data_IF_264985837058
#
_entry.id   IF_264985837058
#
_cell.length_a   1.000
_cell.length_b   1.000
_cell.length_c   1.000
_cell.angle_alpha   90.00
_cell.angle_beta   90.00
_cell.angle_gamma   90.00
#
_symmetry.space_group_name_H-M   'P 1'
#
loop_
_entity.id
_entity.type
_entity.pdbx_description
1 polymer ?
#
# COMPACT_ATOMS: atom_id res chain seq x y z
N UNK A 1 22.04 3.68 -18.83
CA UNK A 1 23.19 2.54 -17.61
C UNK A 1 21.86 1.80 -17.52
N UNK A 2 21.65 0.21 -16.90
CA UNK A 2 20.41 -0.56 -16.74
C UNK A 2 20.91 -0.41 -15.65
N UNK A 3 19.58 -0.45 -14.53
CA UNK A 3 19.17 -0.93 -13.18
C UNK A 3 18.76 -2.41 -12.97
N UNK A 4 19.72 -3.38 -11.73
CA UNK A 4 20.68 -2.62 -11.28
C UNK A 4 22.00 -2.31 -11.37
N UNK A 5 22.75 -1.57 -11.39
CA UNK A 5 23.80 -1.10 -11.38
C UNK A 5 24.57 -2.10 -10.30
N UNK A 6 25.90 -2.14 -10.69
CA UNK A 6 27.09 -2.80 -9.38
C UNK A 6 26.78 -2.31 -8.12
N UNK A 7 26.08 -1.05 -7.89
CA UNK A 7 25.68 -0.15 -6.69
C UNK A 7 24.48 -0.59 -6.19
N UNK A 8 23.57 -0.53 -6.74
CA UNK A 8 22.40 -1.04 -6.76
C UNK A 8 22.12 -2.47 -5.83
N UNK A 9 22.83 -3.39 -6.95
CA UNK A 9 22.94 -4.95 -6.19
C UNK A 9 23.60 -4.82 -4.72
N UNK A 10 24.95 -4.31 -4.48
CA UNK A 10 25.09 -3.59 -3.29
C UNK A 10 24.20 -3.88 -2.09
N UNK A 11 23.61 -2.54 -2.40
CA UNK A 11 23.01 -2.17 -1.52
C UNK A 11 21.45 -2.94 -1.41
N UNK A 12 20.96 -3.47 -2.42
CA UNK A 12 19.63 -4.88 -1.91
C UNK A 12 20.70 -5.84 -1.06
N UNK A 13 22.19 -5.96 -1.02
CA UNK A 13 22.45 -7.72 -0.71
C UNK A 13 22.46 -7.01 0.67
N UNK A 14 23.40 -5.88 1.05
CA UNK A 14 23.27 -5.15 2.58
C UNK A 14 21.76 -5.01 3.47
N UNK A 15 20.49 -4.87 2.26
CA UNK A 15 19.54 -4.73 3.21
C UNK A 15 18.82 -6.08 3.20
N UNK A 16 19.15 -7.10 2.36
CA UNK A 16 18.53 -8.19 2.29
C UNK A 16 19.37 -8.81 4.07
N UNK A 17 20.56 -8.69 3.97
CA UNK A 17 21.22 -9.02 5.19
C UNK A 17 21.02 -8.61 6.77
N UNK A 18 20.18 -7.17 6.21
CA UNK A 18 19.73 -6.49 7.16
C UNK A 18 18.28 -7.20 8.04
N UNK A 19 17.46 -7.21 7.06
CA UNK A 19 16.37 -7.79 6.96
C UNK A 19 16.06 -9.37 7.44
N UNK A 20 17.28 -10.08 7.20
CA UNK A 20 17.35 -11.58 7.66
C UNK A 20 18.05 -11.76 9.25
N UNK A 21 18.85 -10.51 9.33
CA UNK A 21 19.29 -10.84 10.68
C UNK A 21 17.92 -9.88 11.85
N UNK A 22 17.46 -9.02 11.68
CA UNK A 22 16.23 -8.90 11.83
C UNK A 22 15.14 -9.90 11.99
N UNK A 23 14.77 -10.43 10.77
CA UNK A 23 13.79 -11.78 11.42
C UNK A 23 14.58 -13.04 12.08
N UNK A 24 15.93 -13.52 12.62
CA UNK A 24 16.21 -14.06 12.71
C UNK A 24 16.33 -13.55 14.24
N UNK A 25 16.50 -12.42 14.78
CA UNK A 25 16.83 -11.87 16.05
C UNK A 25 14.77 -12.12 16.70
N UNK A 26 14.14 -11.30 15.92
CA UNK A 26 12.90 -11.85 16.13
C UNK A 26 12.29 -13.44 16.33
N UNK A 27 12.99 -13.76 15.67
CA UNK A 27 12.18 -15.33 16.12
C UNK A 27 12.64 -16.09 16.64
N UNK A 28 14.11 -15.56 17.68
CA UNK A 28 15.17 -16.20 18.60
C UNK A 28 14.15 -15.24 19.86
N UNK A 29 13.77 -14.20 19.82
CA UNK A 29 12.77 -13.20 21.05
C UNK A 29 11.79 -14.22 21.20
N UNK A 30 11.19 -14.41 20.12
CA UNK A 30 9.28 -15.05 20.01
C UNK A 30 10.01 -16.56 20.91
N UNK A 31 10.77 -17.18 20.78
CA UNK A 31 11.20 -18.32 21.14
C UNK A 31 11.69 -18.74 22.64
N UNK A 32 12.54 -18.08 22.98
CA UNK A 32 13.27 -17.96 23.84
C UNK A 32 12.74 -16.94 24.99
N UNK A 33 12.41 -15.93 24.76
CA UNK A 33 12.30 -14.48 25.67
C UNK A 33 11.15 -15.18 26.60
N UNK A 34 9.99 -15.93 26.27
CA UNK A 34 8.89 -16.31 27.10
C UNK A 34 9.84 -17.44 28.34
N UNK A 35 10.33 -18.32 28.03
CA UNK A 35 10.72 -19.10 29.18
C UNK A 35 12.17 -18.11 30.15
N UNK A 36 12.78 -17.44 29.31
CA UNK A 36 14.28 -16.43 30.26
C UNK A 36 13.15 -15.87 31.11
N UNK A 37 11.75 -14.81 31.08
CA UNK A 37 10.88 -14.45 31.65
C UNK A 37 10.60 -15.32 33.07
N UNK A 38 10.37 -16.43 32.42
CA UNK A 38 9.69 -17.42 33.63
C UNK A 38 11.20 -17.94 34.80
N UNK A 39 11.93 -17.71 34.12
CA UNK A 39 13.71 -17.85 35.08
C UNK A 39 14.45 -16.56 35.42
N UNK A 40 13.86 -15.95 35.12
CA UNK A 40 14.68 -14.52 35.52
C UNK A 40 15.85 -14.59 35.12
N UNK A 41 16.26 -14.96 33.48
CA UNK A 41 17.72 -15.12 32.78
C UNK A 41 17.43 -14.00 32.02
N UNK A 42 18.35 -13.04 32.41
CA UNK A 42 18.18 -11.39 31.62
C UNK A 42 17.08 -11.66 30.78
N UNK A 43 15.74 -10.99 31.55
CA UNK A 43 15.02 -11.07 30.41
C UNK A 43 14.80 -9.72 29.88
N UNK A 44 14.42 -10.46 28.30
CA UNK A 44 14.79 -9.04 27.74
C UNK A 44 13.29 -7.69 27.93
N UNK A 45 12.75 -6.97 28.27
CA UNK A 45 11.85 -5.84 28.77
C UNK A 45 10.95 -5.95 27.32
N UNK A 46 9.74 -5.31 27.82
CA UNK A 46 9.00 -5.40 26.31
C UNK A 46 8.70 -4.25 25.80
N UNK A 47 9.21 -3.57 26.27
CA UNK A 47 10.43 -2.13 25.31
C UNK A 47 11.31 -2.51 24.19
N UNK A 48 12.38 -3.42 24.82
CA UNK A 48 13.59 -3.54 23.94
C UNK A 48 12.65 -4.46 22.85
N UNK A 49 11.76 -5.21 23.28
CA UNK A 49 11.08 -6.40 22.06
C UNK A 49 10.62 -5.60 21.02
N UNK A 50 9.30 -4.36 21.65
CA UNK A 50 9.08 -3.72 20.55
C UNK A 50 10.13 -2.69 19.41
N UNK A 51 10.49 -2.03 20.30
CA UNK A 51 12.33 -1.56 19.15
C UNK A 51 12.30 -2.69 18.32
N UNK A 52 12.90 -3.90 18.35
CA UNK A 52 13.51 -4.85 18.15
C UNK A 52 12.66 -4.93 16.87
N UNK A 53 11.32 -5.14 16.93
CA UNK A 53 9.99 -4.92 16.39
C UNK A 53 10.17 -3.63 15.04
N UNK A 54 10.53 -2.80 15.69
CA UNK A 54 9.89 -1.76 14.96
C UNK A 54 11.26 -1.82 13.86
N UNK A 55 12.60 -2.05 14.45
CA UNK A 55 13.78 -2.10 13.60
C UNK A 55 13.61 -3.19 12.59
N UNK A 56 12.82 -4.78 12.86
CA UNK A 56 13.13 -5.27 11.64
C UNK A 56 11.82 -4.89 10.72
N UNK A 57 11.02 -3.96 10.86
CA UNK A 57 9.91 -3.17 9.50
C UNK A 57 10.55 -2.34 9.43
N UNK A 58 11.41 -1.65 9.50
CA UNK A 58 12.76 -0.32 9.10
C UNK A 58 13.37 -1.31 7.74
N UNK A 59 14.22 -2.99 8.49
CA UNK A 59 15.17 -3.25 7.57
C UNK A 59 14.02 -4.02 6.37
N UNK A 60 12.51 -4.52 6.92
CA UNK A 60 12.25 -5.04 5.45
C UNK A 60 11.65 -3.87 4.41
N UNK A 61 11.80 -2.82 4.90
CA UNK A 61 10.78 -1.60 4.33
C UNK A 61 12.11 -1.02 3.67
N UNK A 62 12.88 -1.30 3.81
CA UNK A 62 14.42 -1.04 3.54
C UNK A 62 15.04 -1.78 2.40
N UNK A 63 14.67 -2.97 2.41
CA UNK A 63 14.51 -4.05 1.46
C UNK A 63 14.11 -4.12 0.26
N UNK A 64 12.67 -3.96 0.83
CA UNK A 64 11.47 -3.99 -0.15
C UNK A 64 11.90 -2.39 -1.50
N UNK A 65 12.39 -1.68 -0.51
CA UNK A 65 12.96 0.06 -1.39
C UNK A 65 13.84 -0.27 -2.10
N UNK A 66 14.56 -1.47 -1.69
CA UNK A 66 16.36 -1.31 -2.44
C UNK A 66 16.06 -2.10 -3.48
N UNK A 67 14.60 -2.89 -3.84
CA UNK A 67 14.97 -3.72 -5.15
C UNK A 67 14.27 -2.93 -6.37
N UNK A 68 13.61 -1.63 -5.63
CA UNK A 68 12.42 -0.89 -6.40
C UNK A 68 13.52 0.40 -7.36
N UNK A 69 13.32 0.14 -8.01
CA UNK A 69 13.83 1.28 -9.14
C UNK A 69 13.31 3.01 -8.14
N UNK A 70 14.59 4.28 -9.34
CA UNK A 70 14.22 5.07 -8.78
C UNK A 70 13.00 5.37 -9.35
N UNK A 71 11.81 6.37 -8.47
CA UNK A 71 10.82 6.86 -9.18
C UNK A 71 10.95 8.38 -8.29
N UNK A 72 10.52 9.09 -9.88
CA UNK A 72 10.19 10.27 -9.90
C UNK A 72 8.74 10.78 -9.22
N UNK A 73 7.96 11.88 -9.12
CA UNK A 73 7.24 12.33 -8.74
C UNK A 73 7.19 13.64 -8.81
N UNK A 74 6.45 14.25 -9.63
CA UNK A 74 6.10 15.78 -10.08
C UNK A 74 4.89 16.34 -9.82
N UNK A 75 5.18 17.38 -8.34
CA UNK A 75 3.80 18.29 -8.45
C UNK A 75 4.25 19.51 -8.33
N UNK A 76 2.78 20.02 -8.15
CA UNK A 76 2.57 21.23 -8.49
C UNK A 76 0.96 21.63 -9.05
N UNK A 77 0.58 23.00 -8.70
CA UNK A 77 -0.52 23.74 -8.87
C UNK A 77 -0.93 23.23 -10.03
N UNK A 78 -1.92 23.09 -10.20
CA UNK A 78 -3.33 22.59 -11.42
C UNK A 78 -2.86 23.91 -12.64
N UNK A 79 -2.72 23.16 -14.10
CA UNK A 79 -2.43 24.34 -15.44
C UNK A 79 -1.17 24.47 -15.19
N UNK A 80 0.20 24.32 -14.42
CA UNK A 80 1.29 25.10 -14.37
C UNK A 80 2.19 23.92 -15.97
N UNK A 81 1.42 23.23 -16.61
CA UNK A 81 2.33 22.46 -17.83
C UNK A 81 2.92 20.99 -17.21
N UNK A 82 2.72 20.76 -15.73
CA UNK A 82 2.79 18.93 -15.10
C UNK A 82 2.57 17.85 -16.57
N UNK A 83 1.37 17.75 -16.95
CA UNK A 83 0.78 16.53 -18.00
C UNK A 83 1.82 16.86 -19.17
N UNK A 84 1.99 17.99 -19.89
CA UNK A 84 2.93 18.34 -20.76
C UNK A 84 4.27 17.86 -20.53
N UNK A 85 4.77 18.48 -19.43
CA UNK A 85 6.42 18.14 -19.01
C UNK A 85 6.28 16.67 -19.12
N UNK A 86 5.37 15.51 -18.24
CA UNK A 86 4.93 13.99 -17.81
C UNK A 86 5.22 13.79 -19.36
N UNK A 87 3.96 14.26 -20.58
CA UNK A 87 4.05 13.63 -21.80
C UNK A 87 5.25 14.01 -22.53
N UNK A 88 6.36 14.70 -21.93
CA UNK A 88 6.83 14.71 -22.84
C UNK A 88 8.73 13.85 -22.13
N UNK A 89 8.47 13.30 -21.37
CA UNK A 89 9.49 12.71 -20.66
C UNK A 89 8.77 10.97 -21.24
N UNK A 90 7.78 10.62 -20.77
CA UNK A 90 6.94 9.96 -21.43
C UNK A 90 6.98 9.10 -23.05
N UNK A 91 7.12 10.28 -23.56
CA UNK A 91 7.28 10.35 -24.76
C UNK A 91 8.50 9.62 -25.52
N UNK A 92 8.34 8.21 -26.75
CA UNK A 92 9.01 7.62 -27.16
C UNK A 92 10.08 8.08 -27.96
N UNK A 93 11.22 8.11 -27.24
CA UNK A 93 12.64 8.57 -28.43
C UNK A 93 12.83 7.76 -29.58
N UNK A 94 12.25 6.84 -29.64
CA UNK A 94 12.78 5.79 -31.11
C UNK A 94 11.89 4.35 -30.59
N UNK A 95 11.84 4.30 -31.93
CA UNK A 95 10.23 2.72 -31.97
C UNK A 95 10.78 1.82 -30.92
N UNK A 96 12.30 1.59 -31.09
CA UNK A 96 12.74 0.53 -30.19
C UNK A 96 12.87 0.94 -28.52
N UNK A 97 12.28 2.34 -28.24
CA UNK A 97 12.64 2.42 -27.06
C UNK A 97 11.52 3.83 -26.56
N UNK A 98 10.08 3.06 -25.74
CA UNK A 98 9.37 3.99 -24.99
C UNK A 98 9.58 3.62 -23.23
N UNK A 99 9.32 4.66 -22.51
CA UNK A 99 9.31 4.71 -21.22
C UNK A 99 8.03 4.19 -20.90
N UNK A 100 6.53 4.12 -21.71
CA UNK A 100 5.72 3.48 -21.07
C UNK A 100 5.18 1.49 -21.55
N UNK A 101 6.56 0.77 -21.41
CA UNK A 101 7.46 -0.18 -21.53
C UNK A 101 6.66 -0.77 -23.03
N UNK A 102 7.92 -0.24 -23.86
CA UNK A 102 7.84 -0.60 -25.68
C UNK A 102 8.70 -2.18 -25.23
N UNK A 103 8.10 -3.30 -25.66
CA UNK A 103 8.32 -4.75 -26.04
C UNK A 103 7.76 -5.12 -27.32
N UNK A 104 8.34 -4.62 -28.32
CA UNK A 104 7.94 -5.08 -29.44
C UNK A 104 7.78 -6.40 -30.02
N UNK A 105 8.90 -7.73 -29.12
CA UNK A 105 8.15 -9.06 -29.28
C UNK A 105 7.48 -9.50 -29.60
N UNK A 106 6.21 -9.10 -28.54
CA UNK A 106 5.41 -9.78 -28.02
C UNK A 106 4.23 -8.90 -28.48
N UNK A 107 4.39 -8.12 -29.15
CA UNK A 107 2.76 -7.38 -30.03
C UNK A 107 1.67 -7.02 -28.98
N UNK A 108 0.34 -6.91 -29.64
CA UNK A 108 -0.72 -6.42 -28.71
C UNK A 108 -1.49 -7.45 -28.32
N UNK A 109 -1.53 -7.92 -26.91
CA UNK A 109 -1.92 -6.68 -26.11
C UNK A 109 -1.02 -6.22 -24.89
N UNK A 110 0.35 -6.86 -25.05
CA UNK A 110 1.40 -6.54 -24.11
C UNK A 110 2.26 -5.38 -24.82
N UNK A 111 2.04 -4.67 -26.01
CA UNK A 111 2.42 -3.71 -26.42
C UNK A 111 1.76 -3.23 -27.87
N UNK A 112 1.51 -1.83 -27.33
CA UNK A 112 0.53 -0.62 -28.76
C UNK A 112 1.44 -0.13 -28.57
N UNK A 113 1.41 0.12 -30.48
CA UNK A 113 2.62 0.86 -30.97
C UNK A 113 2.61 2.68 -31.12
N UNK A 114 1.23 2.93 -30.84
CA UNK A 114 0.66 4.47 -30.75
C UNK A 114 0.16 4.75 -29.32
N UNK A 115 -0.08 3.71 -27.96
CA UNK A 115 -0.49 3.91 -27.10
C UNK A 115 1.19 5.36 -26.43
N UNK A 116 0.01 6.54 -25.71
CA UNK A 116 0.22 7.76 -25.53
C UNK A 116 -0.05 8.30 -24.34
N UNK A 117 0.91 7.88 -23.39
CA UNK A 117 0.45 8.83 -22.26
C UNK A 117 -0.61 10.03 -21.96
N UNK A 118 -0.48 11.04 -22.60
CA UNK A 118 -1.70 11.94 -22.54
C UNK A 118 -2.74 11.86 -23.21
N UNK A 119 -2.83 10.71 -24.60
CA UNK A 119 -4.29 10.29 -24.40
C UNK A 119 -5.37 9.51 -24.39
N UNK A 120 -4.48 7.91 -23.96
CA UNK A 120 -5.02 6.95 -23.56
C UNK A 120 -5.03 6.60 -21.98
N UNK A 121 -4.07 6.95 -21.37
CA UNK A 121 -3.53 6.73 -19.97
C UNK A 121 -3.85 8.24 -18.95
N UNK A 122 -3.84 9.32 -19.27
CA UNK A 122 -3.91 10.04 -18.28
C UNK A 122 -5.50 10.27 -18.50
N UNK A 123 -6.09 10.97 -17.26
CA UNK A 123 -7.46 11.20 -17.15
C UNK A 123 -7.28 12.39 -17.71
N UNK A 124 -8.88 12.71 -17.92
CA UNK A 124 -9.03 14.31 -18.80
C UNK A 124 -9.93 15.25 -17.72
N UNK A 125 -9.53 15.37 -16.31
CA UNK A 125 -10.27 15.88 -15.07
C UNK A 125 -10.26 16.96 -15.81
N UNK A 126 -11.59 17.54 -15.89
CA UNK A 126 -12.07 18.92 -16.22
C UNK A 126 -11.70 19.64 -14.85
N UNK A 127 -10.75 20.80 -15.16
CA UNK A 127 -10.19 21.84 -14.36
C UNK A 127 -9.40 21.21 -12.34
N UNK A 128 -10.30 20.09 -11.91
CA UNK A 128 -9.86 19.44 -10.89
C UNK A 128 -9.03 18.38 -10.76
N UNK A 129 -7.45 18.59 -10.80
CA UNK A 129 -6.36 17.71 -10.91
C UNK A 129 -7.10 16.85 -9.86
N UNK A 130 -7.27 15.30 -9.69
CA UNK A 130 -7.33 14.49 -8.76
C UNK A 130 -6.44 13.44 -8.84
N UNK A 131 -5.32 13.85 -9.18
CA UNK A 131 -4.20 12.70 -9.20
C UNK A 131 -3.71 12.36 -7.73
N UNK A 132 -4.28 11.61 -7.33
CA UNK A 132 -4.29 10.69 -6.05
C UNK A 132 -3.41 9.22 -6.03
N UNK A 133 -3.32 9.07 -7.46
CA UNK A 133 -2.23 8.03 -7.77
C UNK A 133 -0.70 8.47 -8.44
N UNK A 134 0.11 7.94 -7.64
CA UNK A 134 1.41 8.24 -7.82
C UNK A 134 1.99 7.07 -9.09
N UNK A 135 2.00 7.72 -10.01
CA UNK A 135 2.25 6.82 -11.54
C UNK A 135 3.90 6.27 -11.98
N UNK A 136 3.96 5.40 -11.52
CA UNK A 136 5.31 4.86 -11.67
C UNK A 136 5.68 4.19 -12.83
N UNK A 137 6.19 5.02 -14.08
CA UNK A 137 7.03 4.39 -15.37
C UNK A 137 8.10 3.57 -15.03
N UNK A 138 8.31 2.41 -15.26
CA UNK A 138 9.58 1.68 -15.11
C UNK A 138 10.28 1.83 -16.95
N UNK A 139 11.89 2.04 -16.62
CA UNK A 139 12.10 1.70 -18.07
C UNK A 139 13.20 0.97 -18.47
N UNK A 140 12.57 -0.30 -18.40
CA UNK A 140 13.03 -1.56 -18.66
C UNK A 140 13.81 -2.91 -17.37
N UNK A 141 13.93 -3.46 -17.43
CA UNK A 141 13.61 -4.85 -17.99
C UNK A 141 12.90 -6.16 -16.91
N UNK A 142 12.32 -5.44 -15.89
CA UNK A 142 11.76 -6.10 -15.09
C UNK A 142 9.82 -6.03 -14.85
N UNK A 143 9.65 -6.58 -16.18
CA UNK A 143 8.10 -7.44 -16.19
C UNK A 143 8.61 -8.87 -15.20
N UNK A 144 8.81 -8.98 -14.04
CA UNK A 144 8.91 -10.27 -13.88
C UNK A 144 8.58 -11.33 -14.18
N UNK A 145 9.43 -12.46 -14.67
CA UNK A 145 8.63 -13.12 -15.46
C UNK A 145 7.36 -13.91 -15.28
N UNK A 146 6.66 -13.52 -14.20
CA UNK A 146 5.11 -13.65 -13.76
C UNK A 146 4.31 -12.42 -14.07
N UNK A 147 4.39 -11.51 -14.65
CA UNK A 147 3.43 -10.53 -15.51
C UNK A 147 3.25 -11.09 -16.81
N UNK A 148 2.29 -11.42 -17.20
CA UNK A 148 1.79 -12.40 -18.81
C UNK A 148 1.49 -11.10 -19.89
N UNK A 149 2.76 -11.38 -20.82
CA UNK A 149 1.96 -10.63 -21.80
C UNK A 149 0.90 -10.06 -22.29
N UNK A 150 -0.10 -10.92 -21.87
CA UNK A 150 -1.81 -10.40 -21.96
C UNK A 150 -1.99 -9.12 -21.02
N UNK A 151 -0.92 -9.12 -19.79
CA UNK A 151 -1.50 -8.37 -18.77
C UNK A 151 -0.35 -7.05 -18.29
N UNK A 152 0.21 -6.12 -19.09
CA UNK A 152 1.59 -5.80 -19.06
C UNK A 152 1.50 -4.83 -18.04
N UNK A 153 0.13 -4.19 -17.34
CA UNK A 153 0.31 -3.61 -15.78
C UNK A 153 0.18 -4.32 -14.80
N UNK A 154 1.02 -3.76 -13.95
CA UNK A 154 0.78 -4.36 -12.70
C UNK A 154 0.62 -3.22 -11.80
N UNK A 155 -0.37 -3.62 -11.03
CA UNK A 155 -0.84 -2.52 -9.75
C UNK A 155 -1.09 -3.16 -8.28
N UNK A 156 0.29 -2.85 -7.79
CA UNK A 156 0.44 -2.90 -6.24
C UNK A 156 -0.38 -2.64 -5.29
N UNK A 157 -1.28 -3.25 -4.39
CA UNK A 157 -2.25 -2.90 -3.53
C UNK A 157 -1.24 -2.65 -2.48
N UNK A 158 -1.83 -0.83 -1.74
CA UNK A 158 -1.24 -0.85 -0.98
C UNK A 158 -1.91 -2.02 0.48
N UNK A 159 -0.97 -1.84 1.78
CA UNK A 159 -0.67 -2.55 2.64
C UNK A 159 -1.86 -2.59 3.75
N UNK A 160 -1.97 -2.98 4.48
CA UNK A 160 -3.63 -2.51 5.56
C UNK A 160 -2.73 -1.65 6.18
N UNK A 161 -1.72 -1.27 6.84
CA UNK A 161 -1.12 -0.08 7.63
C UNK A 161 -1.44 0.99 6.49
N UNK A 162 -1.05 0.92 5.57
CA UNK A 162 -1.17 2.12 4.99
C UNK A 162 -2.72 2.78 4.33
N UNK A 163 -3.81 1.34 4.06
CA UNK A 163 -4.90 2.19 3.88
C UNK A 163 -5.15 2.65 5.50
N UNK A 164 -4.68 2.29 6.51
CA UNK A 164 -5.24 2.63 7.57
C UNK A 164 -4.97 4.15 8.32
N UNK A 165 -3.35 4.71 7.37
CA UNK A 165 -3.26 5.84 7.83
C UNK A 165 -3.73 6.67 6.08
N UNK A 166 -4.10 6.48 5.44
CA UNK A 166 -4.82 6.97 4.08
C UNK A 166 -6.48 7.48 4.72
N UNK A 167 -6.89 6.12 5.22
CA UNK A 167 -8.28 6.93 5.48
C UNK A 167 -8.34 7.73 6.93
N UNK A 168 -7.57 7.22 7.70
CA UNK A 168 -7.20 7.90 8.99
C UNK A 168 -6.91 9.84 8.51
N UNK A 169 -6.05 10.23 8.05
CA UNK A 169 -5.76 11.52 7.38
C UNK A 169 -6.58 11.69 7.00
N UNK A 170 -7.14 11.19 5.80
CA UNK A 170 -8.57 11.47 5.00
C UNK A 170 -9.45 12.58 6.25
N UNK A 171 -9.82 11.40 6.66
CA UNK A 171 -11.17 11.60 8.04
C UNK A 171 -10.41 12.73 8.73
N UNK A 172 -9.48 12.58 9.33
CA UNK A 172 -8.45 14.17 10.24
C UNK A 172 -8.52 15.32 9.37
N UNK A 173 -8.45 15.28 8.25
CA UNK A 173 -8.31 16.40 7.12
C UNK A 173 -9.84 17.25 6.69
N UNK A 174 -10.94 15.97 6.21
CA UNK A 174 -12.10 16.99 5.86
C UNK A 174 -12.99 16.58 6.51
N UNK A 175 -13.19 15.82 7.77
CA UNK A 175 -14.05 15.63 9.05
C UNK A 175 -13.80 16.35 9.94
N UNK A 176 -14.55 16.72 11.19
CA UNK A 176 -14.48 17.35 12.22
C UNK A 176 -13.33 15.94 13.05
N UNK A 177 -12.38 16.62 13.28
CA UNK A 177 -11.28 15.49 14.58
C UNK A 177 -12.46 15.17 15.78
N UNK A 178 -11.61 14.60 16.24
CA UNK A 178 -12.76 13.85 17.49
C UNK A 178 -12.59 14.50 18.83
N UNK A 179 -13.43 14.83 19.44
CA UNK A 179 -14.30 16.09 20.21
C UNK A 179 -12.56 15.80 21.57
N UNK A 180 -11.96 14.22 21.80
CA UNK A 180 -11.37 13.80 23.04
C UNK A 180 -9.79 13.65 22.44
N UNK A 181 -8.56 13.17 23.00
CA UNK A 181 -7.90 12.79 22.84
C UNK A 181 -7.33 11.12 23.43
N UNK A 182 -7.48 10.69 21.95
CA UNK A 182 -6.59 9.32 22.67
C UNK A 182 -5.53 8.83 23.77
N UNK A 183 -6.38 9.59 25.10
CA UNK A 183 -4.96 9.14 26.23
C UNK A 183 -5.09 7.56 26.47
N UNK A 184 -4.26 7.44 27.50
CA UNK A 184 -4.33 5.89 27.96
C UNK A 184 -5.16 5.30 28.70
N UNK A 185 -5.82 6.41 29.14
CA UNK A 185 -7.44 6.00 29.97
C UNK A 185 -8.26 5.63 29.07
N UNK A 186 -8.60 6.63 27.82
CA UNK A 186 -9.84 6.38 26.77
C UNK A 186 -9.10 5.16 26.13
N UNK A 187 -7.95 4.73 25.88
CA UNK A 187 -7.58 3.49 25.15
C UNK A 187 -7.70 2.28 25.93
N UNK A 188 -7.46 2.35 27.03
CA UNK A 188 -7.20 1.14 28.19
C UNK A 188 -8.94 0.71 28.20
N UNK A 189 -9.92 1.99 28.77
CA UNK A 189 -11.20 2.00 28.65
C UNK A 189 -12.09 0.76 26.85
N UNK A 190 -11.53 1.82 26.30
CA UNK A 190 -11.85 0.89 24.99
C UNK A 190 -11.58 0.06 24.30
N UNK A 191 -10.52 -0.39 24.85
CA UNK A 191 -10.08 -1.74 24.55
C UNK A 191 -10.62 -2.40 25.15
N UNK A 192 -10.75 -2.39 26.56
CA UNK A 192 -11.45 -3.30 28.05
C UNK A 192 -12.23 -3.63 27.36
N UNK A 193 -13.54 -2.50 26.93
CA UNK A 193 -14.79 -2.89 26.61
C UNK A 193 -14.82 -3.45 24.71
N UNK A 194 -14.42 -2.97 23.90
CA UNK A 194 -14.03 -4.21 23.08
C UNK A 194 -13.57 -5.73 23.02
N UNK A 195 -12.72 -5.87 23.98
CA UNK A 195 -12.56 -7.01 24.51
C UNK A 195 -13.45 -8.18 25.05
N UNK A 196 -14.30 -7.73 25.90
CA UNK A 196 -15.61 -8.34 26.42
C UNK A 196 -16.09 -8.60 24.77
N UNK A 197 -16.81 -7.45 24.27
CA UNK A 197 -17.34 -7.51 22.95
C UNK A 197 -16.93 -8.50 21.60
N UNK A 198 -15.92 -8.23 21.59
CA UNK A 198 -14.70 -9.41 20.67
C UNK A 198 -13.38 -10.25 21.14
N UNK A 199 -14.21 -11.01 21.99
CA UNK A 199 -13.00 -11.39 22.53
C UNK A 199 -12.16 -12.12 21.36
N UNK A 200 -10.74 -12.21 21.73
CA UNK A 200 -9.93 -12.92 20.93
C UNK A 200 -9.15 -14.25 21.89
N UNK A 201 -8.66 -15.16 21.56
CA UNK A 201 -7.96 -16.16 21.67
C UNK A 201 -6.79 -16.01 21.80
N UNK A 202 -5.92 -15.56 21.40
CA UNK A 202 -4.68 -15.19 21.24
C UNK A 202 -4.22 -13.44 20.46
N UNK A 203 -3.30 -12.71 21.09
CA UNK A 203 -2.70 -11.66 20.57
C UNK A 203 -2.37 -11.91 19.35
N UNK A 204 -3.10 -11.36 18.26
CA UNK A 204 -2.62 -11.18 16.51
C UNK A 204 -1.62 -10.21 16.56
N UNK A 205 -0.29 -10.46 16.43
CA UNK A 205 0.97 -9.62 16.22
C UNK A 205 0.92 -8.53 14.75
N UNK A 206 0.25 -9.00 14.02
CA UNK A 206 0.03 -8.20 12.44
C UNK A 206 -0.67 -7.00 13.16
N UNK A 207 -1.94 -7.36 12.85
CA UNK A 207 -3.38 -6.72 13.34
C UNK A 207 -2.28 -5.77 15.00
N UNK A 208 -1.25 -5.81 15.99
CA UNK A 208 -0.86 -4.51 16.41
C UNK A 208 -0.09 -4.22 16.16
N UNK A 209 0.86 -4.38 15.39
CA UNK A 209 2.01 -3.72 14.72
C UNK A 209 1.16 -3.15 13.72
N UNK A 210 0.14 -2.95 13.00
CA UNK A 210 -0.82 -2.16 11.80
C UNK A 210 -1.25 -1.01 13.02
N UNK A 211 -1.93 -1.49 14.14
CA UNK A 211 -2.64 -0.41 14.61
C UNK A 211 -1.12 0.79 15.18
N UNK A 212 -0.32 0.23 15.72
CA UNK A 212 0.67 1.04 16.58
C UNK A 212 1.59 2.01 15.35
N UNK A 213 1.67 1.05 14.09
CA UNK A 213 2.15 2.20 12.67
C UNK A 213 1.34 3.37 12.40
N UNK A 214 0.10 2.73 11.95
CA UNK A 214 -0.65 3.86 12.32
C UNK A 214 -1.03 5.04 13.22
N UNK A 215 -0.91 4.55 14.26
CA UNK A 215 -1.03 5.53 15.74
C UNK A 215 0.28 5.98 16.11
N UNK A 216 1.37 6.01 15.51
CA UNK A 216 2.41 6.73 15.40
C UNK A 216 2.61 7.50 14.45
N UNK A 217 2.23 7.57 13.29
CA UNK A 217 1.67 8.07 12.10
C UNK A 217 0.82 9.28 12.31
N UNK A 218 -0.01 9.04 12.83
CA UNK A 218 -1.11 9.72 13.32
C UNK A 218 -0.30 10.88 14.14
N UNK A 219 0.40 10.21 15.68
CA UNK A 219 0.93 11.32 16.12
C UNK A 219 2.01 12.37 15.80
N UNK A 220 2.32 12.14 14.75
CA UNK A 220 3.60 12.70 13.86
C UNK A 220 2.28 14.20 13.22
N UNK A 221 0.99 13.85 12.80
CA UNK A 221 -0.05 14.38 12.13
C UNK A 221 -0.76 15.53 13.22
N UNK A 222 -1.05 14.80 14.30
CA UNK A 222 -1.86 15.38 15.37
C UNK A 222 -1.44 14.67 16.64
N UNK A 223 -0.62 15.65 16.88
CA UNK A 223 0.33 15.30 18.60
C UNK A 223 -0.51 15.05 19.77
N UNK A 224 -1.81 16.30 20.11
CA UNK A 224 -2.60 16.64 20.32
C UNK A 224 -3.99 15.46 21.16
N UNK A 225 -4.42 15.02 19.54
CA UNK A 225 -4.81 13.85 19.16
C UNK A 225 -5.08 12.66 19.91
N UNK A 226 -3.46 12.12 19.91
CA UNK A 226 -2.94 10.84 19.96
C UNK A 226 -1.65 10.97 20.68
N UNK A 227 -1.58 11.35 21.70
CA UNK A 227 -0.40 11.88 22.67
C UNK A 227 0.10 10.65 23.88
N UNK A 228 -0.75 9.31 23.55
CA UNK A 228 0.01 8.34 24.52
C UNK A 228 0.99 7.94 23.38
N UNK A 229 2.02 7.19 23.98
CA UNK A 229 3.04 6.29 23.92
C UNK A 229 3.13 4.96 23.17
N UNK A 230 3.81 5.07 22.41
CA UNK A 230 3.54 3.74 21.34
C UNK A 230 3.77 2.22 22.35
N UNK A 231 4.80 2.19 23.19
CA UNK A 231 4.59 1.42 24.01
C UNK A 231 3.88 1.28 25.17
N UNK A 232 2.90 2.27 25.34
CA UNK A 232 1.91 1.49 26.20
C UNK A 232 0.70 1.28 25.34
N UNK A 233 0.53 1.72 24.19
CA UNK A 233 -0.56 1.55 23.20
C UNK A 233 -0.09 0.00 23.25
N UNK A 234 1.25 -0.31 23.04
CA UNK A 234 1.33 -1.70 22.65
C UNK A 234 1.51 -2.48 23.93
N UNK A 235 1.48 -2.62 24.63
CA UNK A 235 1.07 -2.84 26.50
C UNK A 235 -0.30 -3.04 26.70
N UNK A 236 -1.14 -1.86 26.13
CA UNK A 236 -2.89 -1.96 25.97
C UNK A 236 -3.25 -3.39 24.92
N UNK A 237 -2.30 -3.75 23.92
CA UNK A 237 -3.02 -4.34 22.37
C UNK A 237 -2.69 -5.89 22.78
N UNK A 238 -1.52 -5.88 24.19
CA UNK A 238 -0.89 -7.22 24.54
C UNK A 238 -2.33 -7.66 25.27
N UNK A 239 -2.64 -6.87 26.50
CA UNK A 239 -3.47 -7.17 27.70
C UNK A 239 -5.17 -7.56 27.09
N UNK A 240 -5.47 -6.51 26.25
CA UNK A 240 -6.72 -7.04 25.89
C UNK A 240 -6.81 -7.59 24.33
N UNK A 241 -6.94 -8.87 24.44
CA UNK A 241 -7.27 -9.47 23.44
C UNK A 241 -8.13 -9.40 22.89
N UNK A 242 -8.34 -9.06 21.58
CA UNK A 242 -9.46 -8.90 20.20
C UNK A 242 -9.34 -10.10 19.38
N UNK A 243 -10.35 -10.58 18.81
CA UNK A 243 -10.60 -11.06 17.32
C UNK A 243 -10.47 -9.94 16.59
N UNK A 244 -10.57 -10.68 15.38
CA UNK A 244 -10.37 -9.93 13.78
C UNK A 244 -11.31 -8.43 13.68
N UNK A 245 -12.71 -9.46 13.87
CA UNK A 245 -13.45 -8.02 13.97
C UNK A 245 -13.32 -6.60 14.88
N UNK A 246 -12.68 -7.36 16.21
CA UNK A 246 -12.62 -6.25 16.94
C UNK A 246 -11.66 -5.90 16.87
N UNK A 247 -10.05 -6.02 16.79
CA UNK A 247 -9.04 -5.45 15.74
C UNK A 247 -9.70 -4.03 14.67
N UNK A 248 -10.93 -4.26 13.79
CA UNK A 248 -11.09 -3.32 12.63
C UNK A 248 -12.30 -2.28 13.56
N UNK A 249 -12.81 -2.94 14.47
CA UNK A 249 -13.49 -1.74 15.23
C UNK A 249 -12.89 -0.70 16.32
N UNK A 250 -12.10 -1.59 16.87
CA UNK A 250 -10.75 -0.81 17.14
C UNK A 250 -9.75 0.62 16.38
N UNK A 251 -9.77 -0.42 15.21
CA UNK A 251 -9.27 0.92 14.10
C UNK A 251 -9.93 1.68 13.92
N UNK A 252 -11.33 1.15 13.87
CA UNK A 252 -12.87 2.39 13.43
C UNK A 252 -12.96 3.41 14.61
N UNK A 253 -12.82 2.88 15.61
CA UNK A 253 -12.72 3.73 16.46
C UNK A 253 -11.75 5.18 17.10
N UNK A 254 -10.64 4.38 16.99
CA UNK A 254 -9.41 5.58 16.77
C UNK A 254 -9.02 6.00 15.88
N UNK A 255 -9.31 5.76 14.21
CA UNK A 255 -8.60 6.73 13.40
C UNK A 255 -9.46 7.30 12.87
N UNK A 256 -10.88 6.74 12.61
CA UNK A 256 -12.32 7.58 12.17
C UNK A 256 -13.67 7.94 12.96
N UNK A 257 -13.41 7.33 14.30
CA UNK A 257 -14.06 7.98 15.64
C UNK A 257 -16.07 7.13 15.07
N UNK A 258 -15.49 5.54 14.93
CA UNK A 258 -16.44 4.43 14.18
C UNK A 258 -17.44 4.77 13.26
N UNK A 259 -16.80 5.97 12.76
CA UNK A 259 -17.82 5.90 11.03
C UNK A 259 -18.11 4.89 10.30
N UNK A 260 -19.61 4.52 10.62
CA UNK A 260 -19.76 3.49 9.56
C UNK A 260 -19.32 3.38 8.54
N UNK A 261 -19.85 3.90 6.97
CA UNK A 261 -19.79 3.95 5.82
C UNK A 261 -17.67 3.59 5.85
N UNK A 262 -17.03 4.52 6.92
CA UNK A 262 -15.48 3.86 6.18
C UNK A 262 -15.18 3.06 7.09
N UNK A 263 -15.76 2.64 8.05
CA UNK A 263 -15.38 1.21 8.59
C UNK A 263 -15.74 0.07 7.75
N UNK A 264 -17.19 0.09 6.99
CA UNK A 264 -17.60 -0.60 5.36
C UNK A 264 -16.71 -0.90 4.90
N UNK A 265 -16.02 0.33 4.34
CA UNK A 265 -15.36 0.02 2.97
C UNK A 265 -13.91 -0.49 3.54
N UNK A 266 -13.56 -0.34 4.76
CA UNK A 266 -12.40 -0.75 5.19
C UNK A 266 -12.02 -2.42 5.51
N UNK A 267 -13.53 -2.83 6.15
CA UNK A 267 -13.50 -4.10 5.65
C UNK A 267 -13.72 -5.09 4.37
N UNK A 268 -14.30 -3.84 3.08
CA UNK A 268 -14.14 -4.18 1.92
C UNK A 268 -12.26 -4.75 1.38
N UNK A 269 -11.72 -3.44 1.73
CA UNK A 269 -10.56 -3.06 1.80
C UNK A 269 -9.75 -4.83 2.35
N UNK A 270 -9.74 -4.60 3.64
CA UNK A 270 -9.22 -6.02 4.10
C UNK A 270 -9.11 -7.08 3.78
N UNK A 271 -10.65 -7.73 3.01
CA UNK A 271 -11.19 -8.98 2.46
C UNK A 271 -10.83 -8.94 1.34
N UNK A 272 -10.40 -7.51 0.04
CA UNK A 272 -9.86 -7.91 -1.63
C UNK A 272 -8.17 -8.10 -1.17
N UNK A 273 -7.38 -7.15 0.20
CA UNK A 273 -6.28 -7.68 0.36
C UNK A 273 -6.11 -9.21 1.19
N UNK A 274 -6.56 -10.02 1.72
CA UNK A 274 -6.91 -10.96 2.15
C UNK A 274 -6.40 -12.09 0.75
N UNK A 275 -7.65 -11.74 -0.48
CA UNK A 275 -7.48 -12.39 -1.33
C UNK A 275 -6.27 -12.16 -2.20
N UNK A 276 -5.63 -11.44 -2.44
CA UNK A 276 -4.27 -10.65 -3.02
C UNK A 276 -3.20 -11.20 -2.21
N UNK A 277 -2.89 -11.84 -0.86
CA UNK A 277 -2.02 -12.49 0.09
C UNK A 277 -1.71 -14.00 -0.14
N UNK A 278 -2.67 -14.48 -1.50
CA UNK A 278 -1.96 -15.57 -2.00
C UNK A 278 -1.66 -15.54 -3.24
N UNK A 279 -1.28 -14.50 -3.84
CA UNK A 279 -0.59 -14.07 -4.97
C UNK A 279 1.27 -13.81 -4.13
N UNK A 280 2.13 -14.25 -5.20
CA UNK A 280 3.62 -13.96 -5.12
C UNK A 280 4.02 -12.78 -4.79
N UNK A 281 3.16 -11.97 -5.26
CA UNK A 281 3.11 -10.79 -4.80
C UNK A 281 1.88 -9.46 -4.91
N UNK A 282 1.68 -8.87 -3.50
CA UNK A 282 -0.25 -8.11 -3.54
C UNK A 282 -0.44 -7.72 -4.54
N UNK A 283 -0.61 -7.92 -5.81
CA UNK A 283 -1.21 -7.42 -6.71
C UNK A 283 -2.00 -7.64 -8.07
N UNK A 284 -2.62 -6.66 -8.30
CA UNK A 284 -2.90 -7.57 -9.77
C UNK A 284 -2.59 -7.04 -11.35
N UNK A 285 -3.21 -7.78 -11.69
CA UNK A 285 -2.39 -7.70 -13.48
C UNK A 285 -3.68 -7.00 -14.53
N UNK A 286 -3.25 -5.95 -15.22
CA UNK A 286 -4.40 -4.97 -15.55
C UNK A 286 -3.80 -5.20 -17.01
N UNK A 287 -5.35 -4.99 -17.99
CA UNK A 287 -4.80 -4.63 -19.48
C UNK A 287 -4.80 -2.59 -19.71
N UNK A 288 -4.09 -2.64 -21.09
CA UNK A 288 -3.63 -0.83 -20.75
C UNK A 288 -5.18 -0.27 -20.61
N UNK A 289 -5.97 -0.70 -21.08
CA UNK A 289 -7.47 0.11 -21.16
C UNK A 289 -7.85 0.09 -19.82
N UNK A 290 -7.58 -0.55 -18.66
CA UNK A 290 -8.05 -0.77 -17.52
C UNK A 290 -7.51 0.97 -16.49
N UNK A 291 -6.20 1.06 -17.34
CA UNK A 291 -5.23 1.98 -16.70
C UNK A 291 -6.01 3.02 -16.26
N UNK A 292 -6.87 3.62 -17.39
CA UNK A 292 -7.72 5.34 -16.93
C UNK A 292 -8.24 5.12 -15.87
N UNK A 293 -8.94 3.93 -15.32
CA UNK A 293 -10.05 3.89 -14.51
C UNK A 293 -9.42 3.78 -12.83
N UNK A 294 -8.05 3.34 -13.20
CA UNK A 294 -7.07 3.25 -12.02
C UNK A 294 -6.82 4.64 -11.25
N UNK A 295 -6.51 5.48 -12.54
CA UNK A 295 -5.76 6.65 -12.79
C UNK A 295 -7.08 8.06 -11.99
N UNK A 296 -8.48 8.21 -12.63
CA UNK A 296 -9.67 8.67 -12.99
C UNK A 296 -10.14 8.41 -11.57
N UNK A 297 -9.89 9.38 -10.48
CA UNK A 297 -10.72 9.52 -8.86
C UNK A 297 -12.05 9.93 -9.18
N UNK A 298 -13.00 10.14 -9.96
CA UNK A 298 -13.68 10.94 -10.27
C UNK A 298 -15.54 10.11 -11.32
N UNK A 299 -14.85 8.82 -11.11
CA UNK A 299 -15.93 7.83 -10.73
C UNK A 299 -16.66 7.75 -12.63
N UNK A 300 -15.86 8.37 -13.82
CA UNK A 300 -16.24 8.17 -15.02
C UNK A 300 -16.21 6.58 -15.15
N UNK A 301 -17.69 6.31 -15.34
CA UNK A 301 -17.39 4.41 -15.99
C UNK A 301 -17.36 4.40 -17.43
N UNK A 302 -17.57 5.86 -18.28
CA UNK A 302 -17.05 5.24 -19.74
C UNK A 302 -16.22 6.64 -20.20
N UNK A 303 -15.37 5.98 -20.73
CA UNK A 303 -14.27 7.20 -21.28
C UNK A 303 -14.27 7.20 -23.00
N UNK A 304 -14.45 7.96 -23.25
CA UNK A 304 -14.11 8.41 -24.91
C UNK A 304 -13.42 8.92 -25.17
N UNK A 305 -12.71 8.93 -26.78
CA UNK A 305 -10.84 9.37 -27.57
C UNK A 305 -11.27 9.56 -28.37
N UNK A 306 -11.98 10.45 -29.10
CA UNK A 306 -11.95 10.44 -30.75
C UNK A 306 -10.45 10.39 -31.28
N UNK A 307 -9.09 11.02 -30.48
CA UNK A 307 -8.08 11.08 -30.46
C UNK A 307 -6.94 10.15 -30.25
N UNK A 308 -7.70 8.44 -29.64
CA UNK A 308 -6.76 7.45 -29.35
C UNK A 308 -7.03 6.80 -30.44
N UNK A 309 -5.60 6.54 -30.99
CA UNK A 309 -5.26 5.05 -31.71
C UNK A 309 -5.92 4.02 -30.97
N UNK A 310 -5.49 3.47 -29.77
CA UNK A 310 -5.63 2.09 -29.40
C UNK A 310 -7.00 2.13 -28.85
N UNK A 311 -7.35 2.99 -28.02
CA UNK A 311 -9.03 2.79 -26.81
C UNK A 311 -9.84 3.84 -26.84
N UNK A 312 -10.41 4.27 -28.61
CA UNK A 312 -11.61 5.26 -28.62
C UNK A 312 -12.29 5.25 -27.90
N UNK A 313 -13.18 4.28 -27.57
CA UNK A 313 -14.48 3.97 -26.15
C UNK A 313 -13.69 3.08 -25.30
N UNK A 314 -13.76 2.97 -24.25
CA UNK A 314 -13.60 2.06 -23.14
C UNK A 314 -14.67 2.25 -22.16
N UNK A 315 -15.55 1.14 -21.69
CA UNK A 315 -16.83 1.06 -20.73
C UNK A 315 -16.01 0.49 -19.29
N UNK A 316 -16.16 1.22 -18.17
CA UNK A 316 -16.08 0.03 -16.91
C UNK A 316 -16.90 -0.95 -16.76
N UNK A 317 -17.90 -1.11 -17.52
CA UNK A 317 -18.79 -2.57 -17.72
C UNK A 317 -17.87 -3.62 -18.62
N UNK A 318 -16.82 -3.25 -19.25
CA UNK A 318 -15.95 -4.18 -20.25
C UNK A 318 -14.98 -4.64 -19.42
N UNK A 319 -15.28 -4.24 -17.85
CA UNK A 319 -13.87 -5.10 -16.90
C UNK A 319 -14.46 -6.54 -16.35
N UNK A 320 -14.13 -7.34 -16.17
CA UNK A 320 -14.28 -8.50 -15.21
C UNK A 320 -12.94 -9.09 -14.81
N UNK A 321 -13.10 -8.93 -13.56
CA UNK A 321 -12.04 -9.53 -12.20
C UNK A 321 -11.73 -10.84 -12.66
N UNK A 322 -10.85 -11.56 -13.14
CA UNK A 322 -11.13 -13.10 -13.45
C UNK A 322 -9.54 -13.46 -11.94
N UNK A 323 -9.59 -14.42 -12.06
CA UNK A 323 -8.26 -15.18 -11.00
C UNK A 323 -7.74 -16.35 -12.31
N UNK A 324 -6.66 -15.94 -12.70
CA UNK A 324 -5.63 -16.40 -13.90
C UNK A 324 -4.72 -17.27 -13.01
N UNK A 325 -4.47 -18.60 -12.97
CA UNK A 325 -3.24 -18.90 -12.09
C UNK A 325 -3.29 -18.71 -10.82
N UNK A 326 -1.89 -17.97 -10.85
CA UNK A 326 -1.93 -17.54 -9.09
C UNK A 326 -1.99 -15.90 -9.22
N UNK A 327 -2.64 -15.43 -10.43
CA UNK A 327 -3.29 -13.70 -10.42
C UNK A 327 -4.26 -13.15 -10.55
N UNK A 328 -4.30 -12.15 -9.68
CA UNK A 328 -5.91 -11.75 -10.04
C UNK A 328 -5.79 -10.46 -11.56
N UNK A 329 -6.46 -10.53 -12.39
CA UNK A 329 -6.52 -10.15 -13.45
C UNK A 329 -7.88 -9.04 -13.40
N UNK A 330 -7.68 -8.32 -14.13
CA UNK A 330 -8.85 -7.34 -14.81
C UNK A 330 -8.83 -7.14 -16.23
N UNK A 331 -9.43 -7.85 -16.75
CA UNK A 331 -9.66 -8.69 -18.52
C UNK A 331 -10.57 -7.88 -18.73
N UNK A 332 -9.93 -7.00 -19.89
CA UNK A 332 -11.07 -6.08 -20.78
C UNK A 332 -11.41 -7.23 -22.07
N UNK A 333 -12.50 -7.20 -22.23
CA UNK A 333 -13.43 -7.99 -23.33
C UNK A 333 -14.35 -7.35 -23.77
#
# INVERSE_FOLDING_TARGET
>A
MGFPDERDRQIIRQADQVERLATDICDWLAEFNSDRRKVDLLPIPESDEFEILQLRRLASSLYTSSKVPVAAAVYGPSQVGKSLFMGQVLRAQSEAFSPLGRDEAHGEPAYYKDLSFNTDLNPQSGSNEATALVTRFTTKDRISESVSPEYPVMVKALTRVEWIRVLARGFHVECRGQDFPWDESHLDKMLEDMSRQYPGTSVDRRWRMDIIDAYSYMRTVDRRGYPTKEAILSALLSRYMLSEEGYIKACGEIFWGGWKSLTDLFIRINKFLEKLANSPEPAILVHWAGVRFLLDSQRSKVHERKNSLCFTRVDWADFHLRQRKEWYVLEYS
#
